data_IF_643091256136
#
_entry.id   IF_643091256136
#
_cell.length_a   1.000
_cell.length_b   1.000
_cell.length_c   1.000
_cell.angle_alpha   90.00
_cell.angle_beta   90.00
_cell.angle_gamma   90.00
#
_symmetry.space_group_name_H-M   'P 1'
#
loop_
_entity.id
_entity.type
_entity.pdbx_description
1 polymer ?
#
# COMPACT_ATOMS: atom_id res chain seq x y z
N UNK A 1 -24.17 -21.60 2.44
CA UNK A 1 -22.56 -21.77 1.90
C UNK A 1 -22.89 -20.14 0.94
N UNK A 2 -24.29 -19.38 0.86
CA UNK A 2 -24.33 -17.70 0.29
C UNK A 2 -24.24 -16.97 1.15
N UNK A 3 -24.42 -16.82 2.44
CA UNK A 3 -24.53 -15.48 3.46
C UNK A 3 -23.22 -15.11 4.00
N UNK A 4 -22.05 -16.26 3.94
CA UNK A 4 -21.09 -15.75 4.49
C UNK A 4 -20.28 -14.98 3.40
N UNK A 5 -20.09 -15.03 1.91
CA UNK A 5 -20.29 -14.77 0.59
C UNK A 5 -20.59 -13.18 0.59
N UNK A 6 -22.03 -12.94 0.92
CA UNK A 6 -22.39 -11.38 0.59
C UNK A 6 -21.84 -11.03 2.09
N UNK A 7 -21.58 -11.12 3.11
CA UNK A 7 -21.40 -10.74 4.23
C UNK A 7 -19.91 -10.06 4.01
N UNK A 8 -18.79 -11.29 3.46
CA UNK A 8 -17.43 -10.78 2.89
C UNK A 8 -17.48 -9.81 1.99
N UNK A 9 -18.37 -9.80 0.92
CA UNK A 9 -18.25 -8.78 -0.02
C UNK A 9 -19.08 -7.30 0.40
N UNK A 10 -19.44 -7.56 1.32
CA UNK A 10 -20.60 -6.00 1.96
C UNK A 10 -19.40 -5.42 3.07
N UNK A 11 -18.54 -6.31 3.80
CA UNK A 11 -17.69 -5.56 4.47
C UNK A 11 -16.08 -4.81 4.13
N UNK A 12 -16.13 -5.95 2.75
CA UNK A 12 -15.21 -5.49 1.84
C UNK A 12 -15.41 -4.06 0.98
N UNK A 13 -16.59 -3.68 0.74
CA UNK A 13 -16.75 -2.60 0.07
C UNK A 13 -17.85 -1.30 0.83
N UNK A 14 -17.85 -1.79 2.02
CA UNK A 14 -17.36 -0.77 3.30
C UNK A 14 -16.38 0.00 3.92
N UNK A 15 -15.31 -1.43 3.84
CA UNK A 15 -14.10 -0.92 3.65
C UNK A 15 -13.05 0.16 2.83
N UNK A 16 -13.57 -0.54 1.62
CA UNK A 16 -13.27 0.49 -0.10
C UNK A 16 -13.59 1.85 0.33
N UNK A 17 -14.82 1.95 0.57
CA UNK A 17 -15.52 3.68 1.01
C UNK A 17 -14.72 4.44 1.82
N UNK A 18 -13.95 3.79 2.22
CA UNK A 18 -13.15 4.30 3.94
C UNK A 18 -11.67 4.45 3.50
N UNK A 19 -10.89 4.07 2.39
CA UNK A 19 -9.95 4.75 1.80
C UNK A 19 -9.34 5.62 1.45
N UNK A 20 -8.29 6.44 2.01
CA UNK A 20 -8.30 7.81 1.74
C UNK A 20 -6.95 7.42 0.75
N UNK A 21 -7.27 8.16 -0.39
CA UNK A 21 -6.21 8.42 -1.63
C UNK A 21 -5.13 9.42 -0.91
N UNK A 22 -3.96 8.57 -0.66
CA UNK A 22 -2.43 10.12 -0.81
C UNK A 22 -1.77 10.37 -1.87
N UNK A 23 -1.45 11.52 -1.78
CA UNK A 23 -0.47 11.77 -3.12
C UNK A 23 1.01 11.40 -2.32
N UNK A 24 1.98 11.14 -3.09
CA UNK A 24 3.47 10.78 -2.58
C UNK A 24 3.85 12.36 -2.15
N UNK A 25 3.70 13.10 -1.95
CA UNK A 25 4.54 14.53 -1.60
C UNK A 25 3.50 14.84 -0.36
N UNK A 26 2.65 14.21 0.21
CA UNK A 26 1.23 14.73 1.26
C UNK A 26 2.16 14.95 2.45
N UNK A 27 2.45 15.29 3.32
CA UNK A 27 3.02 15.33 4.74
C UNK A 27 2.01 14.62 5.53
N UNK A 28 2.74 13.98 6.62
CA UNK A 28 1.67 13.42 7.37
C UNK A 28 0.78 14.08 7.95
N UNK A 29 -0.44 13.86 7.79
CA UNK A 29 -1.91 14.70 8.35
C UNK A 29 -2.54 14.16 9.26
N UNK A 30 -2.74 14.66 10.51
CA UNK A 30 -3.25 13.82 11.61
C UNK A 30 -4.68 13.30 11.47
N UNK A 31 -5.58 13.63 10.46
CA UNK A 31 -6.69 13.96 10.18
C UNK A 31 -6.67 11.96 9.36
N UNK A 32 -5.66 11.63 8.83
CA UNK A 32 -5.62 10.14 8.30
C UNK A 32 -5.59 9.34 9.32
N UNK A 33 -5.36 9.51 10.86
CA UNK A 33 -5.47 8.43 11.48
C UNK A 33 -6.56 7.80 11.85
N UNK A 34 -5.83 6.45 12.24
CA UNK A 34 -6.77 5.41 11.92
C UNK A 34 -8.02 4.85 10.68
N UNK A 35 -7.49 6.02 9.27
CA UNK A 35 -7.79 5.25 8.43
C UNK A 35 -6.93 4.23 7.79
N UNK A 36 -7.45 3.59 6.62
CA UNK A 36 -7.13 2.62 5.70
C UNK A 36 -6.57 4.16 4.21
N UNK A 37 -4.76 4.02 4.21
CA UNK A 37 -4.78 4.92 3.10
C UNK A 37 -4.05 3.98 2.04
N UNK A 38 -4.31 4.51 1.30
CA UNK A 38 -3.61 4.01 -0.24
C UNK A 38 -2.83 5.51 -0.95
N UNK A 39 -1.79 4.92 -1.01
CA UNK A 39 -0.41 5.41 -1.95
C UNK A 39 -0.46 5.41 -3.17
N UNK A 40 -0.31 6.15 -4.20
CA UNK A 40 0.04 5.75 -5.61
C UNK A 40 1.33 6.22 -6.00
N UNK A 41 2.14 6.03 -7.29
CA UNK A 41 2.86 6.65 -7.48
C UNK A 41 3.95 6.70 -8.74
N UNK A 42 4.68 7.30 -8.98
CA UNK A 42 5.61 6.81 -10.22
C UNK A 42 6.62 5.66 -9.87
N UNK A 43 6.67 4.77 -10.64
CA UNK A 43 8.01 3.90 -10.26
C UNK A 43 8.89 3.88 -11.89
N UNK A 44 10.39 4.64 -11.80
CA UNK A 44 10.74 3.97 -12.97
C UNK A 44 12.54 3.31 -12.23
N UNK A 45 13.33 2.33 -13.65
CA UNK A 45 14.05 1.93 -13.34
C UNK A 45 15.20 2.36 -14.08
N UNK A 46 16.11 3.15 -13.73
CA UNK A 46 17.51 3.44 -14.02
C UNK A 46 18.15 2.10 -15.30
N UNK A 47 17.92 0.96 -14.77
CA UNK A 47 18.72 0.13 -15.47
C UNK A 47 17.40 -0.93 -16.50
N UNK A 48 17.73 -1.47 -17.42
CA UNK A 48 16.99 -2.71 -18.38
C UNK A 48 17.10 -3.68 -17.80
N UNK A 49 15.83 -4.66 -17.45
CA UNK A 49 16.54 -6.10 -17.25
C UNK A 49 16.82 -6.67 -18.06
N UNK A 50 18.06 -7.28 -18.68
CA UNK A 50 19.37 -7.89 -19.37
C UNK A 50 19.38 -9.37 -19.28
N UNK A 51 19.17 -9.94 -20.15
CA UNK A 51 19.40 -11.46 -20.64
C UNK A 51 20.36 -11.46 -21.77
N UNK A 52 21.76 -12.62 -21.13
CA UNK A 52 22.93 -12.11 -22.57
C UNK A 52 22.51 -12.88 -22.82
N UNK A 53 22.37 -14.15 -22.10
CA UNK A 53 22.04 -15.47 -23.27
C UNK A 53 21.20 -15.36 -24.14
N UNK A 54 20.22 -14.95 -24.56
CA UNK A 54 18.90 -14.82 -25.43
C UNK A 54 19.05 -13.42 -25.55
N UNK A 55 19.96 -12.58 -25.71
CA UNK A 55 20.14 -11.08 -25.83
C UNK A 55 19.13 -9.99 -25.83
N UNK A 56 18.14 -10.05 -24.66
CA UNK A 56 16.93 -9.21 -24.39
C UNK A 56 16.99 -8.87 -23.31
N UNK A 57 17.13 -7.54 -23.56
CA UNK A 57 16.89 -5.83 -23.01
C UNK A 57 15.56 -5.25 -22.78
N UNK A 58 15.00 -5.42 -21.77
CA UNK A 58 13.76 -4.68 -21.50
C UNK A 58 13.54 -3.59 -20.55
N UNK A 59 13.20 -2.63 -20.58
CA UNK A 59 12.44 -1.86 -19.42
C UNK A 59 11.03 -2.45 -18.52
N UNK A 60 11.58 -3.20 -17.05
CA UNK A 60 10.63 -3.63 -17.04
C UNK A 60 11.05 -3.55 -15.42
N UNK A 61 9.94 -4.14 -14.46
CA UNK A 61 9.77 -4.00 -12.79
C UNK A 61 8.69 -5.53 -12.32
N UNK A 62 9.23 -5.98 -11.83
CA UNK A 62 8.24 -6.86 -10.51
C UNK A 62 8.04 -6.14 -9.17
N UNK A 63 7.02 -5.86 -8.82
CA UNK A 63 6.45 -5.65 -7.84
C UNK A 63 6.51 -6.54 -6.97
N UNK A 64 7.06 -6.40 -5.70
CA UNK A 64 7.04 -7.75 -4.52
C UNK A 64 6.07 -7.05 -3.59
N UNK A 65 5.01 -7.78 -3.04
CA UNK A 65 3.92 -7.11 -1.83
C UNK A 65 4.82 -7.61 -0.70
N UNK A 66 5.33 -7.20 0.24
CA UNK A 66 5.46 -7.09 1.64
C UNK A 66 4.88 -6.52 2.54
N UNK A 67 4.00 -7.12 3.46
CA UNK A 67 3.36 -6.74 4.45
C UNK A 67 4.37 -6.48 6.19
N UNK A 68 4.11 -5.27 6.46
CA UNK A 68 5.12 -5.08 7.91
C UNK A 68 4.13 -4.67 8.83
N UNK A 69 3.68 -5.10 9.92
CA UNK A 69 3.18 -4.48 10.96
C UNK A 69 3.78 -3.66 12.00
N UNK A 70 3.19 -2.02 11.79
CA UNK A 70 4.40 -1.22 12.50
C UNK A 70 3.32 -0.62 13.97
N UNK A 71 4.02 -1.25 15.30
CA UNK A 71 3.54 -0.07 16.43
C UNK A 71 4.25 0.11 17.17
N UNK A 72 4.10 1.72 17.79
CA UNK A 72 4.66 2.37 18.92
C UNK A 72 4.44 2.35 20.09
N UNK A 73 4.82 2.59 21.14
CA UNK A 73 4.08 2.98 22.55
C UNK A 73 4.44 4.42 22.75
N UNK A 74 3.47 4.83 23.12
CA UNK A 74 3.45 6.46 23.81
C UNK A 74 3.71 6.46 25.40
N UNK A 75 4.57 7.32 25.73
CA UNK A 75 5.23 7.20 26.71
C UNK A 75 5.04 8.91 27.37
N UNK A 76 4.39 9.36 28.25
CA UNK A 76 3.92 10.11 29.27
C UNK A 76 4.82 10.14 30.53
N UNK A 77 5.23 11.56 30.71
CA UNK A 77 5.89 11.49 31.93
C UNK A 77 4.53 12.75 32.83
N UNK A 78 4.34 12.55 33.74
CA UNK A 78 4.18 13.42 34.55
C UNK A 78 4.88 13.85 35.94
N UNK A 79 5.02 15.51 36.03
CA UNK A 79 6.00 15.94 37.01
C UNK A 79 5.06 15.94 38.52
#
# INVERSE_FOLDING_TARGET
>A
MSGRALRTATSLDEGLSQVVSLHLYSSPLDHNNNHLVHLTGPLRTLQPLHDPNYRVAVQAVKLKRQVEMYQWVEYSESR
#
